data_IF_349658030339
#
_entry.id   IF_349658030339
#
_cell.length_a   1.000
_cell.length_b   1.000
_cell.length_c   1.000
_cell.angle_alpha   90.00
_cell.angle_beta   90.00
_cell.angle_gamma   90.00
#
_symmetry.space_group_name_H-M   'P 1'
#
loop_
_entity.id
_entity.type
_entity.pdbx_description
1 polymer ?
#
# COMPACT_ATOMS: atom_id res chain seq x y z
N UNK A 1 8.42 16.96 -15.22
CA UNK A 1 8.14 15.89 -14.44
C UNK A 1 9.52 16.07 -13.35
N UNK A 2 9.02 15.70 -12.09
CA UNK A 2 10.19 16.42 -10.42
C UNK A 2 11.10 15.72 -10.88
N UNK A 3 12.13 16.05 -10.31
CA UNK A 3 13.51 15.76 -10.07
C UNK A 3 14.09 14.51 -9.92
N UNK A 4 13.28 13.89 -8.39
CA UNK A 4 12.58 13.01 -7.68
C UNK A 4 12.31 12.19 -8.15
N UNK A 5 11.23 11.90 -9.07
CA UNK A 5 10.77 10.93 -10.23
C UNK A 5 11.93 10.62 -11.33
N UNK A 6 12.76 11.55 -11.56
CA UNK A 6 13.86 11.01 -12.72
C UNK A 6 15.06 10.03 -11.58
N UNK A 7 15.09 10.50 -10.26
CA UNK A 7 16.41 9.88 -9.45
C UNK A 7 15.93 8.28 -9.06
N UNK A 8 14.47 8.41 -9.03
CA UNK A 8 13.61 6.85 -8.82
C UNK A 8 13.90 5.93 -9.66
N UNK A 9 13.03 6.55 -10.91
CA UNK A 9 12.98 5.80 -12.34
C UNK A 9 14.55 5.41 -12.53
N UNK A 10 15.80 6.08 -12.27
CA UNK A 10 17.27 5.55 -12.67
C UNK A 10 17.91 4.25 -11.54
N UNK A 11 17.41 4.34 -10.36
CA UNK A 11 17.90 3.35 -9.43
C UNK A 11 17.78 2.31 -9.87
N UNK A 12 18.17 1.16 -9.37
CA UNK A 12 18.48 -0.41 -9.66
C UNK A 12 17.19 -1.18 -9.37
N UNK A 13 17.49 -2.22 -9.02
CA UNK A 13 15.89 -3.06 -8.70
C UNK A 13 16.21 -2.86 -7.25
N UNK A 14 17.37 -3.52 -6.08
CA UNK A 14 17.62 -3.28 -5.28
C UNK A 14 17.49 -1.93 -4.24
N UNK A 15 17.19 -0.48 -4.59
CA UNK A 15 17.57 0.40 -4.74
C UNK A 15 16.34 0.84 -4.38
N UNK A 16 15.18 0.08 -5.82
CA UNK A 16 13.70 0.17 -5.92
C UNK A 16 13.00 -0.25 -4.75
N UNK A 17 13.25 -1.38 -4.85
CA UNK A 17 12.64 -2.64 -3.81
C UNK A 17 13.13 -1.50 -2.07
N UNK A 18 14.40 -1.73 -1.56
CA UNK A 18 14.32 -0.61 -0.52
C UNK A 18 13.49 0.69 -0.73
N UNK A 19 13.47 1.59 -1.42
CA UNK A 19 12.54 2.57 -1.43
C UNK A 19 10.62 2.39 -1.54
N UNK A 20 10.39 1.29 -2.63
CA UNK A 20 9.15 0.92 -2.07
C UNK A 20 8.96 0.78 -0.74
N UNK A 21 9.50 -0.52 -0.12
CA UNK A 21 9.01 -0.97 1.27
C UNK A 21 9.19 0.01 2.30
N UNK A 22 10.22 1.01 2.07
CA UNK A 22 10.06 2.68 2.62
C UNK A 22 8.78 3.56 2.51
N UNK A 23 8.57 3.51 1.28
CA UNK A 23 6.99 4.29 1.31
C UNK A 23 6.14 3.67 1.72
N UNK A 24 5.82 2.18 1.29
CA UNK A 24 4.97 1.45 1.87
C UNK A 24 4.79 1.64 3.83
N UNK A 25 5.96 1.58 4.16
CA UNK A 25 6.05 2.05 5.43
C UNK A 25 5.19 3.40 6.41
N UNK A 26 5.62 4.42 4.99
CA UNK A 26 4.60 5.57 5.46
C UNK A 26 3.42 5.47 5.12
N UNK A 27 2.91 5.21 4.45
CA UNK A 27 1.80 4.70 3.94
C UNK A 27 1.16 3.89 4.87
N UNK A 28 1.98 3.03 5.71
CA UNK A 28 1.00 2.14 6.85
C UNK A 28 1.01 3.11 7.84
N UNK A 29 1.63 4.06 7.97
CA UNK A 29 1.07 5.32 9.09
C UNK A 29 0.16 6.03 8.98
N UNK A 30 -0.10 6.23 7.67
CA UNK A 30 -1.40 6.59 7.40
C UNK A 30 -2.35 5.91 7.20
N UNK A 31 -2.24 4.50 6.97
CA UNK A 31 -3.50 3.72 7.91
C UNK A 31 -3.81 3.20 8.84
N UNK A 32 -2.78 3.54 9.69
CA UNK A 32 -3.01 3.16 11.08
C UNK A 32 -3.66 4.34 11.87
N UNK A 33 -3.48 5.44 11.54
CA UNK A 33 -4.00 7.29 11.85
C UNK A 33 -5.33 6.75 12.02
N UNK A 34 -5.35 6.27 11.12
CA UNK A 34 -7.45 6.39 10.27
C UNK A 34 -7.90 4.71 10.90
N UNK A 35 -7.36 3.74 10.63
CA UNK A 35 -7.61 2.13 11.97
C UNK A 35 -6.80 1.95 12.20
N UNK A 36 -7.08 2.72 13.75
CA UNK A 36 -6.57 1.87 14.85
C UNK A 36 -7.04 0.39 15.35
N UNK A 37 -5.88 -0.32 16.15
CA UNK A 37 -6.20 -1.52 16.36
C UNK A 37 -7.55 -1.46 16.81
N UNK A 38 -8.01 -3.04 16.36
CA UNK A 38 -9.80 -2.72 17.39
C UNK A 38 -10.46 -2.18 16.03
N UNK A 39 -10.42 -1.48 14.68
CA UNK A 39 -11.54 -0.62 14.69
C UNK A 39 -11.79 -1.26 13.31
N UNK A 40 -13.24 -1.68 13.34
CA UNK A 40 -14.12 -2.33 12.66
C UNK A 40 -15.34 -1.62 11.65
N UNK A 41 -14.80 -1.89 9.95
CA UNK A 41 -15.22 -1.33 9.32
C UNK A 41 -15.94 -2.28 8.39
N UNK A 42 -17.28 -2.34 8.74
CA UNK A 42 -18.29 -3.06 8.04
C UNK A 42 -18.61 -2.21 6.55
N UNK A 43 -19.21 -3.23 5.78
CA UNK A 43 -19.75 -2.88 4.32
C UNK A 43 -20.46 -3.99 4.12
N UNK A 44 -21.43 -3.53 3.01
CA UNK A 44 -22.35 -4.49 2.38
C UNK A 44 -21.83 -4.67 1.09
N UNK A 45 -21.93 -5.57 0.61
CA UNK A 45 -21.18 -5.92 -0.82
C UNK A 45 -23.02 -6.54 -1.59
N UNK A 46 -22.70 -5.73 -3.20
CA UNK A 46 -23.64 -5.41 -3.62
C UNK A 46 -24.06 -6.58 -4.41
N UNK A 47 -23.48 -8.15 -4.60
CA UNK A 47 -24.00 -8.98 -5.19
C UNK A 47 -24.63 -10.28 -4.48
N UNK A 48 -24.59 -10.42 -3.15
CA UNK A 48 -25.26 -11.23 -2.37
C UNK A 48 -25.88 -10.25 -1.35
N UNK A 49 -25.53 -9.22 -0.93
CA UNK A 49 -26.20 -8.17 0.13
C UNK A 49 -25.73 -8.36 1.45
N UNK A 50 -24.95 -8.92 1.65
CA UNK A 50 -23.91 -9.46 3.01
C UNK A 50 -23.02 -8.78 3.32
N UNK A 51 -23.18 -8.27 4.49
CA UNK A 51 -22.46 -7.71 5.78
C UNK A 51 -21.01 -8.42 6.12
N UNK A 52 -20.30 -7.67 5.59
CA UNK A 52 -18.79 -7.68 5.27
C UNK A 52 -18.02 -6.54 6.34
N UNK A 53 -16.98 -7.29 6.93
CA UNK A 53 -16.03 -6.33 8.07
C UNK A 53 -14.49 -6.58 7.26
N UNK A 54 -14.48 -5.35 6.87
CA UNK A 54 -12.60 -4.86 6.25
C UNK A 54 -11.67 -5.84 7.38
N UNK A 55 -10.77 -6.59 7.61
CA UNK A 55 -9.69 -6.67 8.11
C UNK A 55 -8.53 -5.53 8.04
N UNK A 56 -9.12 -4.64 8.71
CA UNK A 56 -8.15 -3.33 9.23
C UNK A 56 -6.52 -3.69 9.12
N UNK A 57 -6.02 -4.87 10.00
CA UNK A 57 -4.73 -5.76 10.21
C UNK A 57 -3.85 -5.98 8.89
N UNK A 58 -4.70 -5.95 7.57
CA UNK A 58 -4.08 -6.24 6.49
C UNK A 58 -3.09 -5.61 6.64
N UNK A 59 -2.75 -4.61 6.05
CA UNK A 59 -1.84 -3.77 5.88
C UNK A 59 -0.02 -3.90 6.84
N UNK A 60 -0.42 -4.03 7.48
CA UNK A 60 0.23 -4.37 8.52
C UNK A 60 1.09 -5.94 8.22
N UNK A 61 0.22 -7.05 8.23
CA UNK A 61 0.76 -7.74 8.21
C UNK A 61 1.09 -7.87 6.55
N UNK A 62 0.34 -7.62 5.90
CA UNK A 62 1.66 -7.58 4.05
C UNK A 62 2.80 -7.15 3.90
N UNK A 63 3.15 -6.00 5.01
CA UNK A 63 4.57 -5.14 5.00
C UNK A 63 5.07 -5.89 5.78
N UNK A 64 4.86 -6.87 6.73
CA UNK A 64 5.73 -7.37 7.59
C UNK A 64 6.04 -8.39 6.78
N UNK A 65 4.96 -9.50 6.17
CA UNK A 65 5.51 -10.61 5.04
C UNK A 65 6.41 -10.18 4.04
N UNK A 66 6.17 -8.59 3.32
CA UNK A 66 7.61 -8.16 2.59
C UNK A 66 9.06 -8.42 3.25
N UNK A 67 9.12 -7.87 4.22
CA UNK A 67 10.56 -7.78 5.36
C UNK A 67 10.78 -9.28 5.13
N UNK A 68 9.67 -9.93 5.61
CA UNK A 68 9.96 -11.85 5.76
C UNK A 68 10.43 -12.66 4.72
N UNK A 69 9.70 -11.82 3.46
CA UNK A 69 10.07 -12.46 2.32
C UNK A 69 9.26 -13.93 2.09
N UNK A 70 7.90 -13.64 2.80
CA UNK A 70 6.91 -14.78 2.66
C UNK A 70 6.06 -14.70 3.05
N UNK A 71 4.47 -15.09 2.34
CA UNK A 71 3.16 -14.75 2.90
C UNK A 71 2.64 -16.33 3.89
N UNK A 72 3.12 -16.05 5.09
CA UNK A 72 2.51 -17.04 5.86
C UNK A 72 1.35 -17.14 6.53
N UNK A 73 0.05 -16.38 5.78
CA UNK A 73 -1.08 -15.74 6.62
C UNK A 73 -2.19 -16.27 5.46
N UNK A 74 -1.98 -16.56 3.88
CA UNK A 74 -2.84 -16.56 3.16
C UNK A 74 -3.07 -14.82 2.85
N UNK A 75 -2.31 -13.81 2.68
CA UNK A 75 -2.71 -12.24 3.02
C UNK A 75 -2.66 -12.01 2.12
N UNK A 76 -2.55 -12.63 0.52
CA UNK A 76 -3.27 -12.71 -1.06
C UNK A 76 -4.74 -12.75 -1.06
N UNK A 77 -5.39 -13.58 -0.40
CA UNK A 77 -6.46 -14.20 -0.51
C UNK A 77 -7.33 -13.04 0.54
N UNK A 78 -6.72 -13.04 1.53
CA UNK A 78 -7.55 -12.03 2.49
C UNK A 78 -7.84 -10.51 1.69
N UNK A 79 -6.65 -10.41 1.16
CA UNK A 79 -7.15 -8.90 0.17
C UNK A 79 -8.52 -9.15 -0.84
N UNK A 80 -8.31 -10.34 -1.05
CA UNK A 80 -8.92 -10.02 -2.46
C UNK A 80 -10.83 -9.80 -2.47
N UNK A 81 -11.49 -9.57 -1.08
CA UNK A 81 -12.71 -9.71 -1.19
C UNK A 81 -12.79 -8.31 -0.77
N UNK A 82 -11.72 -7.23 -0.21
CA UNK A 82 -11.90 -5.85 -0.01
C UNK A 82 -11.19 -5.26 -1.20
N UNK A 83 -10.54 -5.91 -2.41
CA UNK A 83 -10.09 -5.15 -3.36
C UNK A 83 -11.15 -5.12 -3.99
N UNK A 84 -12.32 -6.08 -4.32
CA UNK A 84 -12.86 -6.22 -4.95
C UNK A 84 -14.14 -5.13 -4.38
N UNK A 85 -14.44 -5.21 -3.25
CA UNK A 85 -15.29 -3.96 -2.83
C UNK A 85 -14.95 -3.02 -3.29
N UNK A 86 -13.85 -2.28 -3.06
CA UNK A 86 -13.36 -0.66 -3.37
C UNK A 86 -13.60 -0.35 -4.74
N UNK A 87 -13.21 -1.73 -5.56
CA UNK A 87 -13.63 -1.39 -7.00
C UNK A 87 -15.03 -1.42 -7.59
N UNK A 88 -15.68 -2.22 -7.14
CA UNK A 88 -17.53 -2.16 -6.94
C UNK A 88 -18.30 -1.23 -6.40
N UNK A 89 -17.71 0.07 -5.19
CA UNK A 89 -17.96 0.98 -4.92
C UNK A 89 -18.85 0.50 -3.39
N UNK A 90 -18.73 -0.51 -3.26
CA UNK A 90 -19.40 -1.46 -1.40
C UNK A 90 -18.19 -0.75 -0.49
N UNK A 91 -17.12 -0.76 -0.66
CA UNK A 91 -16.41 -0.16 0.04
C UNK A 91 -16.03 1.35 -0.04
N UNK A 92 -15.98 2.14 1.01
CA UNK A 92 -15.77 3.34 0.97
C UNK A 92 -14.59 3.57 2.21
N UNK A 93 -13.13 4.57 1.74
CA UNK A 93 -12.11 4.76 2.51
C UNK A 93 -11.97 6.23 2.07
N UNK A 94 -11.42 6.77 3.27
CA UNK A 94 -10.85 7.74 3.29
C UNK A 94 -9.99 8.05 2.13
N UNK A 95 -9.72 8.98 1.17
CA UNK A 95 -8.74 8.45 0.15
C UNK A 95 -7.31 8.51 0.23
N UNK A 96 -7.20 9.11 0.90
CA UNK A 96 -5.28 8.73 1.49
C UNK A 96 -5.26 7.43 1.90
N UNK A 97 -6.52 7.02 2.62
CA UNK A 97 -6.16 5.70 3.22
C UNK A 97 -6.42 4.55 1.68
N UNK A 98 -7.34 4.75 1.20
CA UNK A 98 -7.63 3.48 -0.19
C UNK A 98 -5.98 4.10 -0.93
N UNK A 99 -5.07 4.74 -1.09
CA UNK A 99 -3.76 5.28 -1.71
C UNK A 99 -3.20 4.31 -0.91
N UNK A 100 -2.97 4.62 0.73
CA UNK A 100 -2.29 3.55 1.18
C UNK A 100 -2.25 1.99 1.65
N UNK A 101 -3.97 1.97 1.29
CA UNK A 101 -4.13 0.21 1.33
C UNK A 101 -3.56 -0.70 -0.11
N UNK A 102 -3.85 0.10 -1.47
CA UNK A 102 -3.21 0.02 -2.32
C UNK A 102 -2.19 0.13 -3.05
N UNK A 103 -1.23 0.72 -2.28
CA UNK A 103 0.40 1.22 -2.25
C UNK A 103 1.20 -0.30 -0.94
N UNK A 104 0.43 -0.72 -0.28
CA UNK A 104 0.95 -1.48 0.72
C UNK A 104 0.22 -3.14 0.22
N UNK A 105 -0.75 -3.49 -0.53
CA UNK A 105 -0.93 -4.14 -1.30
C UNK A 105 -0.28 -4.30 -2.37
N UNK A 106 -0.10 -3.46 -3.22
CA UNK A 106 1.12 -3.48 -4.49
C UNK A 106 2.41 -3.85 -4.17
N UNK A 107 2.96 -3.58 -2.96
CA UNK A 107 4.30 -3.59 -2.36
C UNK A 107 4.33 -5.61 -2.13
N UNK A 108 3.32 -5.52 -1.51
CA UNK A 108 3.38 -6.92 -1.19
C UNK A 108 3.16 -7.97 -2.79
N UNK A 109 2.05 -7.94 -3.60
CA UNK A 109 1.95 -8.32 -4.45
C UNK A 109 3.33 -8.77 -5.76
N UNK A 110 4.27 -7.36 -5.64
CA UNK A 110 5.44 -7.17 -6.19
C UNK A 110 6.42 -8.02 -5.32
N UNK A 111 6.82 -8.09 -4.80
CA UNK A 111 7.91 -8.29 -3.70
C UNK A 111 7.59 -9.57 -2.93
N UNK A 112 6.33 -10.16 -2.60
CA UNK A 112 6.56 -11.91 -2.39
C UNK A 112 5.56 -12.46 -2.91
N UNK A 113 4.58 -12.03 -4.17
CA UNK A 113 3.63 -12.78 -4.77
C UNK A 113 4.50 -12.87 -5.98
N UNK A 114 5.54 -11.89 -6.39
CA UNK A 114 6.13 -12.36 -7.72
C UNK A 114 4.97 -11.46 -8.78
N UNK A 115 3.84 -10.87 -8.44
CA UNK A 115 3.66 -9.98 -9.70
C UNK A 115 4.39 -8.57 -10.43
N UNK A 116 4.01 -8.64 -11.47
CA UNK A 116 4.87 -7.87 -12.56
C UNK A 116 4.20 -6.36 -12.15
N UNK A 117 4.73 -5.88 -10.78
CA UNK A 117 4.04 -4.47 -11.03
C UNK A 117 4.80 -3.40 -11.09
N UNK A 118 4.49 -2.21 -11.94
CA UNK A 118 5.38 -1.55 -12.25
C UNK A 118 5.88 -0.58 -10.55
N UNK A 119 6.78 -0.32 -10.30
CA UNK A 119 7.30 -0.35 -9.29
C UNK A 119 7.16 2.07 -8.61
N UNK A 120 6.69 2.46 -9.94
CA UNK A 120 6.47 4.08 -10.13
C UNK A 120 4.87 4.04 -9.41
N UNK A 121 3.95 3.04 -9.98
CA UNK A 121 2.25 2.90 -9.29
C UNK A 121 2.77 2.93 -7.59
N UNK A 122 3.49 2.09 -7.56
CA UNK A 122 3.65 1.74 -5.92
C UNK A 122 3.59 2.82 -5.03
N UNK A 123 5.22 3.85 -5.57
CA UNK A 123 5.67 4.98 -4.91
C UNK A 123 4.94 6.06 -5.17
N UNK A 124 3.82 6.14 -6.18
CA UNK A 124 3.05 7.14 -6.45
C UNK A 124 1.97 7.03 -5.18
N UNK A 125 1.30 5.82 -5.56
CA UNK A 125 0.38 5.65 -4.70
C UNK A 125 0.93 5.74 -3.18
N UNK A 126 1.76 5.40 -2.45
CA UNK A 126 2.43 5.85 -1.16
C UNK A 126 2.60 7.51 -1.11
N UNK A 127 2.64 7.86 -1.86
CA UNK A 127 3.34 9.18 -2.16
C UNK A 127 1.51 9.88 -2.30
N UNK A 128 0.96 9.85 -2.98
CA UNK A 128 -0.74 9.85 -2.74
C UNK A 128 -1.31 9.97 -1.12
N UNK A 129 -0.99 8.69 -0.79
CA UNK A 129 -1.49 8.38 0.69
C UNK A 129 -1.02 9.82 1.93
N UNK A 130 0.22 10.22 1.59
CA UNK A 130 1.22 10.61 2.29
C UNK A 130 0.59 12.34 2.67
N UNK A 131 -0.80 12.83 2.22
CA UNK A 131 -1.03 14.19 1.72
C UNK A 131 -0.23 15.24 1.74
N UNK A 132 0.93 14.71 0.90
CA UNK A 132 2.61 15.48 1.09
C UNK A 132 2.60 16.68 0.46
N UNK A 133 2.61 18.31 0.29
CA UNK A 133 2.13 19.19 -1.11
C UNK A 133 3.34 19.12 -1.99
N UNK A 134 4.65 18.42 -1.60
CA UNK A 134 5.45 17.92 -2.59
C UNK A 134 6.21 16.40 -2.72
N UNK A 135 5.49 16.11 -3.29
CA UNK A 135 5.99 14.56 -3.96
C UNK A 135 7.31 14.48 -3.96
N UNK A 136 8.01 15.61 -4.58
CA UNK A 136 9.40 15.70 -4.86
C UNK A 136 9.98 16.04 -3.44
N UNK A 137 9.42 16.12 -2.59
CA UNK A 137 10.46 16.02 -1.19
C UNK A 137 10.69 14.96 -0.33
N UNK A 138 9.01 14.36 -0.28
CA UNK A 138 8.79 13.50 0.52
C UNK A 138 9.71 12.44 -0.35
N UNK A 139 9.59 12.02 -1.58
CA UNK A 139 10.84 10.85 -2.24
C UNK A 139 12.25 11.41 -2.18
N UNK A 140 12.59 12.27 -2.13
CA UNK A 140 14.11 13.08 -2.09
C UNK A 140 14.62 11.96 -0.50
N UNK A 141 13.87 12.80 -0.17
CA UNK A 141 14.04 12.16 1.85
C UNK A 141 14.62 10.71 1.60
N UNK A 142 12.88 9.74 1.59
CA UNK A 142 13.21 8.04 0.99
C UNK A 142 14.25 8.08 0.38
N UNK A 143 15.21 8.43 -0.79
CA UNK A 143 16.18 8.26 -1.35
C UNK A 143 17.29 8.49 -0.89
N UNK A 144 17.54 10.07 0.03
CA UNK A 144 18.70 9.96 0.80
C UNK A 144 18.89 8.58 1.63
N UNK A 145 17.58 8.19 2.29
CA UNK A 145 18.24 6.94 3.51
C UNK A 145 18.08 5.67 2.91
N UNK A 146 18.00 5.51 1.57
CA UNK A 146 17.81 4.09 0.79
C UNK A 146 19.73 3.90 0.43
N UNK A 147 20.34 5.14 0.27
CA UNK A 147 21.90 4.87 -0.22
C UNK A 147 22.63 5.01 0.78
#
# INVERSE_FOLDING_TARGET
>A
MYEATQQFLSLDEAKKRAACIRLGEIALRVWEANFPEGCKVAYQESVTGSTQTLDCRLPREALDAVRAGLDANGIEQRYLESIAALEDDDLFLPEASQFAYYAIYNVFQRYVVGRKIDEWTIANQALASAVTPDLGTALSDVLREAV
#
